data_IF_458729836263
#
_entry.id   IF_458729836263
#
_cell.length_a   1.000
_cell.length_b   1.000
_cell.length_c   1.000
_cell.angle_alpha   90.00
_cell.angle_beta   90.00
_cell.angle_gamma   90.00
#
_symmetry.space_group_name_H-M   'P 1'
#
loop_
_entity.id
_entity.type
_entity.pdbx_description
1 polymer ?
#
# COMPACT_ATOMS: atom_id res chain seq x y z
N UNK A 1 -3.23 -25.55 -22.72
CA UNK A 1 -2.87 -24.45 -22.14
C UNK A 1 -3.16 -23.22 -23.10
N UNK A 2 -4.50 -22.39 -22.74
CA UNK A 2 -4.75 -21.73 -23.89
C UNK A 2 -4.10 -20.21 -23.86
N UNK A 3 -4.30 -19.79 -25.12
CA UNK A 3 -3.84 -18.47 -25.67
C UNK A 3 -4.54 -16.75 -24.84
N UNK A 4 -4.34 -16.82 -23.80
CA UNK A 4 -5.21 -16.21 -23.08
C UNK A 4 -3.99 -15.05 -22.37
N UNK A 5 -3.06 -15.80 -22.36
CA UNK A 5 -1.79 -15.36 -22.32
C UNK A 5 -1.10 -14.25 -22.30
N UNK A 6 -1.05 -14.34 -23.76
CA UNK A 6 -0.62 -13.49 -25.01
C UNK A 6 -1.38 -12.29 -25.38
N UNK A 7 -2.58 -11.79 -24.81
CA UNK A 7 -3.64 -10.89 -25.01
C UNK A 7 -2.63 -9.28 -24.76
N UNK A 8 -2.43 -8.37 -25.47
CA UNK A 8 -1.78 -6.99 -25.16
C UNK A 8 -2.63 -6.57 -24.34
N UNK A 9 -2.02 -6.00 -23.43
CA UNK A 9 -3.02 -4.67 -22.59
C UNK A 9 -3.15 -3.71 -23.00
N UNK A 10 -4.26 -2.79 -22.91
CA UNK A 10 -4.67 -1.22 -23.19
C UNK A 10 -4.58 -0.49 -21.97
N UNK A 11 -5.80 -1.21 -21.15
CA UNK A 11 -5.47 -0.54 -19.91
C UNK A 11 -4.93 -1.65 -18.93
N UNK A 12 -5.34 -0.47 -17.14
CA UNK A 12 -5.49 -1.12 -16.20
C UNK A 12 -6.63 -0.31 -15.09
N UNK A 13 -7.81 -0.97 -14.51
CA UNK A 13 -8.56 -0.78 -13.85
C UNK A 13 -8.30 -1.25 -12.32
N UNK A 14 -8.11 -0.56 -11.34
CA UNK A 14 -8.67 -0.87 -9.80
C UNK A 14 -9.32 -0.58 -8.86
N UNK A 15 -9.37 -1.67 -8.70
CA UNK A 15 -11.34 -2.27 -7.35
C UNK A 15 -10.59 -1.66 -6.37
N UNK A 16 -11.43 -0.41 -5.89
CA UNK A 16 -10.71 0.06 -3.95
C UNK A 16 -11.16 -1.35 -3.36
N UNK A 17 -10.21 -0.94 -2.28
CA UNK A 17 -10.32 -1.72 -0.56
C UNK A 17 -11.83 -2.69 -0.60
N UNK A 18 -12.79 -1.52 -0.14
CA UNK A 18 -14.15 -1.66 0.18
C UNK A 18 -14.79 -3.01 -0.85
N UNK A 19 -14.39 -2.78 -2.40
CA UNK A 19 -15.17 -3.88 -3.15
C UNK A 19 -14.40 -5.13 -3.19
N UNK A 20 -13.79 -5.52 -2.79
CA UNK A 20 -12.98 -7.03 -3.09
C UNK A 20 -13.96 -7.47 -1.96
N UNK A 21 -13.59 -8.86 -2.58
CA UNK A 21 -14.43 -10.07 -1.96
C UNK A 21 -13.49 -10.63 -0.94
N UNK A 22 -14.50 -10.11 0.41
CA UNK A 22 -13.88 -10.80 1.51
C UNK A 22 -13.85 -12.18 1.73
N UNK A 23 -14.78 -12.93 1.41
CA UNK A 23 -15.03 -14.02 2.12
C UNK A 23 -14.23 -14.83 1.25
N UNK A 24 -13.72 -14.84 -0.20
CA UNK A 24 -12.69 -15.54 -0.81
C UNK A 24 -11.48 -14.98 -0.74
N UNK A 25 -11.03 -14.38 0.40
CA UNK A 25 -9.43 -13.73 0.56
C UNK A 25 -9.42 -13.25 -0.19
N UNK A 26 -10.03 -12.13 -1.27
CA UNK A 26 -9.51 -10.95 -1.74
C UNK A 26 -8.83 -9.78 -1.42
N UNK A 27 -7.50 -9.71 -1.73
CA UNK A 27 -6.80 -8.71 -1.29
C UNK A 27 -6.56 -7.28 -2.38
N UNK A 28 -6.93 -8.13 -3.52
CA UNK A 28 -6.60 -7.16 -4.59
C UNK A 28 -7.66 -7.42 -6.21
N UNK A 29 -7.95 -6.71 -6.47
CA UNK A 29 -9.26 -7.00 -8.08
C UNK A 29 -8.26 -5.91 -9.04
N UNK A 30 -7.83 -6.28 -10.60
CA UNK A 30 -7.56 -5.29 -11.71
C UNK A 30 -8.53 -5.99 -12.59
N UNK A 31 -8.54 -4.86 -13.59
CA UNK A 31 -9.48 -4.88 -14.64
C UNK A 31 -8.69 -4.94 -16.08
N UNK A 32 -8.48 -5.44 -16.52
CA UNK A 32 -7.84 -5.90 -17.88
C UNK A 32 -8.02 -5.54 -18.88
N UNK A 33 -7.94 -4.51 -19.73
CA UNK A 33 -8.32 -3.67 -21.07
C UNK A 33 -7.81 -4.77 -22.11
N UNK A 34 -8.37 -5.35 -22.71
CA UNK A 34 -7.70 -6.47 -24.10
C UNK A 34 -7.73 -5.35 -25.16
N UNK A 35 -6.36 -5.37 -25.72
CA UNK A 35 -6.59 -4.18 -27.06
C UNK A 35 -6.88 -4.56 -28.03
N UNK A 36 -7.31 -5.79 -28.28
CA UNK A 36 -8.24 -6.52 -29.76
C UNK A 36 -9.66 -6.92 -29.61
N UNK A 37 -9.79 -7.36 -28.74
CA UNK A 37 -10.96 -8.14 -28.26
C UNK A 37 -12.29 -7.18 -27.89
N UNK A 38 -12.10 -5.47 -27.33
CA UNK A 38 -12.49 -5.42 -26.59
C UNK A 38 -13.50 -5.68 -26.10
N UNK A 39 -13.01 -6.69 -24.74
CA UNK A 39 -13.22 -7.14 -23.52
C UNK A 39 -12.75 -6.34 -22.18
N UNK A 40 -13.01 -6.15 -21.43
CA UNK A 40 -12.50 -6.17 -20.08
C UNK A 40 -12.55 -7.53 -19.05
N UNK A 41 -11.18 -7.96 -18.63
CA UNK A 41 -11.28 -9.04 -17.62
C UNK A 41 -10.77 -9.01 -16.70
N UNK A 42 -11.57 -9.22 -15.64
CA UNK A 42 -11.73 -8.84 -13.86
C UNK A 42 -10.15 -9.95 -13.59
N UNK A 43 -9.60 -9.60 -12.98
CA UNK A 43 -8.64 -10.54 -12.37
C UNK A 43 -7.79 -10.54 -10.83
N UNK A 44 -8.35 -11.65 -9.94
CA UNK A 44 -8.60 -11.73 -9.01
C UNK A 44 -6.90 -11.82 -8.27
N UNK A 45 -6.60 -11.12 -6.97
CA UNK A 45 -5.39 -11.29 -6.11
C UNK A 45 -5.85 -12.15 -4.90
N UNK A 46 -5.80 -13.16 -4.67
CA UNK A 46 -6.45 -14.19 -3.74
C UNK A 46 -4.97 -14.74 -2.89
N UNK A 47 -5.56 -14.44 -1.33
CA UNK A 47 -4.79 -15.45 -0.44
C UNK A 47 -4.99 -16.79 0.14
N UNK A 48 -4.42 -17.56 -0.55
CA UNK A 48 -4.93 -18.79 -0.28
C UNK A 48 -5.17 -19.35 1.43
N UNK A 49 -6.41 -19.54 1.66
CA UNK A 49 -6.71 -19.38 3.25
C UNK A 49 -7.58 -21.03 3.61
N UNK A 50 -7.82 -21.69 4.65
CA UNK A 50 -8.43 -22.70 4.74
C UNK A 50 -9.54 -22.36 5.31
N UNK A 51 -10.01 -21.08 5.93
CA UNK A 51 -11.29 -20.67 6.44
C UNK A 51 -12.41 -19.79 5.80
N UNK A 52 -13.71 -20.06 5.37
CA UNK A 52 -14.29 -18.89 4.83
C UNK A 52 -14.64 -17.63 6.12
N UNK A 53 -14.01 -17.81 7.18
CA UNK A 53 -14.11 -16.47 7.84
C UNK A 53 -13.48 -15.20 7.57
N UNK A 54 -14.04 -14.60 8.22
CA UNK A 54 -13.56 -12.89 8.20
C UNK A 54 -12.04 -12.86 8.67
N UNK A 55 -11.33 -12.54 7.94
CA UNK A 55 -9.86 -12.20 7.97
C UNK A 55 -9.45 -11.04 8.62
N UNK A 56 -9.10 -10.37 10.16
CA UNK A 56 -8.50 -9.41 10.09
C UNK A 56 -7.45 -8.96 9.63
N UNK A 57 -6.55 -9.45 9.49
CA UNK A 57 -5.07 -9.43 9.01
C UNK A 57 -5.05 -9.15 7.71
N UNK A 58 -5.84 -9.62 6.76
CA UNK A 58 -6.08 -8.81 5.57
C UNK A 58 -6.85 -8.06 5.10
N UNK A 59 -7.70 -7.48 6.23
CA UNK A 59 -8.76 -6.72 6.18
C UNK A 59 -8.74 -5.53 7.18
N UNK A 60 -7.64 -4.92 7.64
CA UNK A 60 -7.86 -3.67 8.56
C UNK A 60 -8.45 -2.94 8.06
N UNK A 61 -8.85 -1.89 8.87
CA UNK A 61 -9.79 -0.42 8.52
C UNK A 61 -9.44 0.21 7.59
N UNK A 62 -10.34 0.68 6.52
CA UNK A 62 -9.79 1.02 5.16
C UNK A 62 -10.54 2.65 5.10
N UNK A 63 -10.49 3.30 4.52
CA UNK A 63 -11.56 4.37 4.26
C UNK A 63 -12.60 4.37 4.11
N UNK A 64 -13.35 5.39 4.32
CA UNK A 64 -15.02 4.63 4.33
C UNK A 64 -15.27 5.76 2.99
N UNK A 65 -16.39 5.76 2.70
CA UNK A 65 -17.02 6.77 1.29
C UNK A 65 -17.66 7.78 1.89
N UNK A 66 -16.64 8.62 2.96
CA UNK A 66 -16.78 9.78 3.55
C UNK A 66 -16.22 10.89 3.66
N UNK A 67 -16.26 11.61 3.11
CA UNK A 67 -14.86 12.88 3.32
C UNK A 67 -14.83 13.34 4.64
N UNK A 68 -13.31 13.62 5.31
CA UNK A 68 -12.99 14.13 6.40
C UNK A 68 -12.80 15.21 6.94
N UNK A 69 -13.24 16.02 6.01
CA UNK A 69 -12.75 17.20 6.03
C UNK A 69 -13.91 17.63 4.55
N UNK A 70 -14.38 19.10 4.86
CA UNK A 70 -14.98 19.79 3.71
C UNK A 70 -13.56 20.58 3.33
N UNK A 71 -13.85 21.16 1.89
CA UNK A 71 -13.34 21.39 0.55
C UNK A 71 -12.74 22.78 1.67
N UNK A 72 -13.33 23.85 1.96
CA UNK A 72 -13.62 24.87 2.94
C UNK A 72 -11.96 24.98 3.80
N UNK A 73 -12.44 23.81 4.34
CA UNK A 73 -11.29 23.29 5.69
C UNK A 73 -10.07 23.19 5.16
N UNK A 74 -10.46 22.14 4.57
CA UNK A 74 -8.66 21.97 3.80
C UNK A 74 -8.13 23.14 2.74
N UNK A 75 -8.74 23.83 2.17
CA UNK A 75 -8.45 24.90 1.32
C UNK A 75 -7.71 25.94 2.82
N UNK A 76 -8.44 25.64 4.12
CA UNK A 76 -8.04 26.96 4.81
C UNK A 76 -6.84 26.57 5.65
N UNK A 77 -6.07 25.25 5.23
CA UNK A 77 -5.15 24.36 5.88
C UNK A 77 -5.59 23.64 6.78
N UNK A 78 -6.61 23.14 7.31
CA UNK A 78 -6.94 22.17 8.23
C UNK A 78 -6.44 20.60 7.65
N UNK A 79 -5.88 19.67 8.37
CA UNK A 79 -5.59 18.24 7.88
C UNK A 79 -6.24 17.11 9.00
N UNK A 80 -6.88 16.29 8.01
CA UNK A 80 -7.57 15.18 9.04
C UNK A 80 -7.10 14.08 8.46
N UNK A 81 -7.06 12.82 9.35
CA UNK A 81 -7.06 11.02 9.05
C UNK A 81 -8.52 10.84 7.78
N UNK A 82 -8.20 10.16 7.13
CA UNK A 82 -9.63 9.58 6.13
C UNK A 82 -10.56 8.91 7.32
N UNK A 83 -11.95 9.30 7.24
CA UNK A 83 -12.83 8.36 7.89
C UNK A 83 -12.82 6.67 7.72
N UNK A 84 -11.90 5.58 8.86
CA UNK A 84 -12.00 4.50 8.46
C UNK A 84 -13.60 3.88 8.77
N UNK A 85 -13.52 2.56 8.15
CA UNK A 85 -14.66 1.83 8.41
C UNK A 85 -13.96 -0.04 8.51
N UNK A 86 -14.82 -0.68 9.27
CA UNK A 86 -14.18 -2.10 8.88
C UNK A 86 -14.76 -2.53 8.16
N UNK A 87 -14.21 -3.45 7.24
CA UNK A 87 -14.62 -4.19 6.43
C UNK A 87 -15.51 -5.89 6.45
N UNK A 88 -15.30 -5.67 8.31
CA UNK A 88 -16.55 -7.06 8.68
C UNK A 88 -17.52 -6.52 8.63
N UNK A 89 -18.09 -5.68 9.40
CA UNK A 89 -19.64 -5.00 10.06
C UNK A 89 -20.11 -3.96 8.90
N UNK A 90 -18.80 -3.22 8.29
CA UNK A 90 -19.56 -1.71 7.30
C UNK A 90 -19.95 -1.08 7.87
N UNK A 91 -19.31 -0.50 9.37
CA UNK A 91 -19.46 0.70 9.90
C UNK A 91 -18.28 1.74 9.87
N UNK A 92 -18.47 2.69 10.30
CA UNK A 92 -17.52 3.85 10.90
C UNK A 92 -16.77 3.39 11.96
N UNK A 93 -15.60 3.16 11.77
CA UNK A 93 -14.67 3.35 13.31
C UNK A 93 -14.69 4.55 13.66
N UNK A 94 -15.29 5.25 14.79
CA UNK A 94 -15.23 6.07 15.77
C UNK A 94 -13.93 6.87 15.69
N UNK A 95 -13.27 7.94 15.08
CA UNK A 95 -12.43 8.27 15.11
C UNK A 95 -12.41 9.02 16.61
N UNK A 96 -11.90 8.82 17.59
CA UNK A 96 -11.13 9.96 18.97
C UNK A 96 -10.42 10.90 17.45
N UNK A 97 -10.81 11.90 18.49
CA UNK A 97 -10.92 13.41 17.40
C UNK A 97 -9.40 13.31 17.80
N UNK A 98 -8.78 14.25 16.48
CA UNK A 98 -7.58 14.08 16.36
C UNK A 98 -6.40 14.38 17.18
N UNK A 99 -5.92 13.88 18.42
CA UNK A 99 -5.10 14.35 19.43
C UNK A 99 -3.75 14.23 18.39
N UNK A 100 -3.34 15.57 18.38
CA UNK A 100 -1.88 15.78 17.68
C UNK A 100 -1.25 14.99 17.78
N UNK A 101 -0.56 14.80 16.36
CA UNK A 101 -0.01 13.71 15.94
C UNK A 101 1.50 13.80 16.67
N UNK A 102 1.82 12.69 17.75
CA UNK A 102 2.66 12.52 18.52
C UNK A 102 3.77 12.83 17.28
N UNK A 103 4.49 13.84 17.35
CA UNK A 103 6.15 13.52 16.61
C UNK A 103 6.79 12.51 17.29
N UNK A 104 6.50 11.89 16.42
CA UNK A 104 7.81 10.21 16.76
C UNK A 104 9.19 11.29 16.50
N UNK A 105 9.40 11.47 18.40
CA UNK A 105 11.27 12.04 18.40
C UNK A 105 11.55 10.33 17.70
N UNK A 106 12.84 10.37 16.66
CA UNK A 106 13.65 9.39 16.42
C UNK A 106 13.82 9.31 17.63
N UNK A 107 14.62 8.03 18.16
CA UNK A 107 14.55 7.45 19.34
C UNK A 107 16.24 7.49 19.35
N UNK A 108 16.77 7.99 19.43
CA UNK A 108 18.18 8.42 19.83
C UNK A 108 18.69 7.14 20.40
N UNK A 109 19.56 6.08 18.90
CA UNK A 109 20.30 4.88 19.24
C UNK A 109 21.30 4.96 21.19
N UNK A 110 20.95 5.10 21.47
CA UNK A 110 21.85 4.07 22.99
C UNK A 110 22.89 3.05 22.43
N UNK A 111 23.68 3.01 22.40
CA UNK A 111 24.55 1.91 21.99
C UNK A 111 24.75 1.31 23.05
N UNK A 112 23.64 0.48 23.93
CA UNK A 112 24.31 -0.57 24.96
C UNK A 112 25.58 -1.15 24.58
N UNK A 113 26.53 -1.42 25.19
CA UNK A 113 27.71 -2.14 25.08
C UNK A 113 27.15 -4.03 25.35
N UNK A 114 27.17 -4.45 24.09
CA UNK A 114 26.58 -5.72 23.93
C UNK A 114 27.92 -5.92 22.59
N UNK A 115 28.99 -6.16 23.23
CA UNK A 115 30.28 -7.08 22.01
C UNK A 115 29.49 -8.23 21.49
N UNK A 116 29.36 -7.85 20.03
CA UNK A 116 28.81 -8.97 19.09
C UNK A 116 30.07 -9.00 18.11
N UNK A 117 30.73 -9.96 17.71
CA UNK A 117 31.69 -10.39 17.03
C UNK A 117 31.48 -9.85 15.66
N UNK A 118 32.28 -9.21 15.19
CA UNK A 118 32.27 -9.07 13.32
C UNK A 118 31.15 -8.41 12.40
N UNK A 119 30.41 -7.72 13.06
CA UNK A 119 29.23 -6.81 11.96
C UNK A 119 30.12 -5.27 11.55
N UNK A 120 30.98 -5.15 11.30
CA UNK A 120 31.59 -4.44 11.24
C UNK A 120 31.76 -3.74 9.79
N UNK A 121 31.13 -5.13 8.57
CA UNK A 121 31.19 -5.04 7.34
C UNK A 121 29.89 -4.85 6.74
N UNK A 122 29.03 -5.16 6.78
CA UNK A 122 27.82 -5.16 6.03
C UNK A 122 27.20 -3.98 6.34
N UNK A 123 27.15 -3.50 7.80
CA UNK A 123 26.70 -1.74 7.66
C UNK A 123 27.41 -0.87 6.53
N UNK A 124 28.70 -0.80 7.06
CA UNK A 124 29.81 -0.05 6.04
C UNK A 124 29.61 0.24 4.65
N UNK A 125 29.66 -1.06 3.86
CA UNK A 125 28.99 -1.31 2.43
C UNK A 125 27.58 -1.13 1.98
N UNK A 126 26.74 -1.16 3.01
CA UNK A 126 25.12 -0.48 2.80
C UNK A 126 25.51 0.67 2.84
N UNK A 127 25.61 1.92 4.08
CA UNK A 127 25.70 3.29 3.55
C UNK A 127 27.11 4.03 2.78
N UNK A 128 27.49 3.01 2.11
CA UNK A 128 29.18 3.83 1.25
C UNK A 128 28.23 3.90 -0.41
N UNK A 129 27.23 3.33 -0.20
CA UNK A 129 26.40 3.64 -1.90
C UNK A 129 25.62 5.29 -1.12
N UNK A 130 25.68 5.56 -0.45
CA UNK A 130 24.29 6.99 0.24
C UNK A 130 25.74 8.01 0.13
N UNK A 131 26.75 7.78 0.60
CA UNK A 131 28.24 8.71 0.35
C UNK A 131 28.52 8.78 -1.13
N UNK A 132 28.18 8.06 -2.14
CA UNK A 132 28.95 8.23 -2.99
C UNK A 132 27.89 9.34 -4.16
N UNK A 133 29.17 10.19 -4.75
CA UNK A 133 27.88 10.91 -5.77
C UNK A 133 27.70 10.19 -6.67
N UNK A 134 26.36 10.36 -7.63
CA UNK A 134 26.21 9.49 -8.66
C UNK A 134 26.52 10.46 -9.64
N UNK A 135 27.44 10.14 -10.31
CA UNK A 135 28.11 10.53 -11.81
C UNK A 135 26.59 10.48 -12.93
N UNK A 136 25.76 11.44 -13.25
CA UNK A 136 25.00 10.93 -14.69
C UNK A 136 25.90 10.69 -15.75
N UNK A 137 25.58 9.78 -16.32
CA UNK A 137 26.06 9.01 -17.71
C UNK A 137 25.86 9.44 -18.81
N UNK A 138 26.44 10.70 -19.55
CA UNK A 138 26.69 11.48 -20.34
C UNK A 138 26.69 10.80 -21.69
N UNK A 139 26.70 9.16 -21.54
CA UNK A 139 26.97 8.58 -23.23
C UNK A 139 25.55 8.71 -23.61
N UNK A 140 26.25 9.14 -25.75
CA UNK A 140 25.22 9.16 -26.52
C UNK A 140 24.08 8.15 -26.49
N UNK A 141 22.47 8.16 -26.67
CA UNK A 141 22.02 7.43 -26.93
C UNK A 141 22.17 7.09 -28.29
N UNK A 142 22.81 6.13 -28.69
CA UNK A 142 22.82 5.02 -30.17
C UNK A 142 21.30 5.31 -30.27
#
# INVERSE_FOLDING_TARGET
>A
MTLAHMCLQRGLGFMPKRGCDVAQCEIFRFYKLHATKGICEPISMVVPRKSDQFQEDLYPDTAAPIPALTAQEWISGKNCHPVLMSMQTGETVRQQPSIMVKKHKPKVYQPSEISLPAAHNNNTKKFAFLSQETVPDYRPVD
#
